data_IF_588170249502
#
_entry.id   IF_588170249502
#
_cell.length_a   1.000
_cell.length_b   1.000
_cell.length_c   1.000
_cell.angle_alpha   90.00
_cell.angle_beta   90.00
_cell.angle_gamma   90.00
#
_symmetry.space_group_name_H-M   'P 1'
#
loop_
_entity.id
_entity.type
_entity.pdbx_description
1 polymer ?
#
# COMPACT_ATOMS: atom_id res chain seq x y z
N UNK A 1 17.22 -22.23 -16.04
CA UNK A 1 16.42 -21.15 -15.70
C UNK A 1 15.16 -22.58 -14.70
N UNK A 2 14.73 -22.52 -13.65
CA UNK A 2 13.47 -22.91 -13.47
C UNK A 2 12.27 -22.30 -14.11
N UNK A 3 11.27 -23.08 -14.93
CA UNK A 3 10.24 -22.47 -15.60
C UNK A 3 10.07 -21.94 -14.07
N UNK A 4 8.66 -21.24 -14.27
CA UNK A 4 7.99 -20.91 -13.43
C UNK A 4 6.84 -21.13 -13.76
N UNK A 5 6.24 -21.60 -12.84
CA UNK A 5 4.44 -22.32 -12.75
C UNK A 5 3.71 -21.14 -12.54
N UNK A 6 2.66 -21.14 -13.59
CA UNK A 6 1.26 -20.39 -12.98
C UNK A 6 0.57 -20.72 -11.50
N UNK A 7 0.22 -19.65 -11.06
CA UNK A 7 -0.53 -20.01 -9.33
C UNK A 7 -2.04 -21.22 -9.98
N UNK A 8 -2.20 -21.25 -11.23
CA UNK A 8 -3.27 -22.23 -11.10
C UNK A 8 -2.49 -23.82 -10.84
N UNK A 9 -1.16 -23.59 -11.72
CA UNK A 9 -0.49 -24.84 -11.25
C UNK A 9 0.03 -25.45 -10.44
N UNK A 10 0.66 -23.95 -9.71
CA UNK A 10 0.83 -24.02 -8.31
C UNK A 10 -0.38 -24.32 -6.95
N UNK A 11 -1.26 -24.21 -7.36
CA UNK A 11 -2.17 -24.77 -6.47
C UNK A 11 -2.83 -25.96 -6.37
N UNK A 12 -2.79 -26.39 -7.50
CA UNK A 12 -3.15 -27.95 -8.21
C UNK A 12 -1.75 -28.95 -7.49
N UNK A 13 -0.72 -28.26 -7.67
CA UNK A 13 0.34 -29.29 -7.03
C UNK A 13 0.17 -29.37 -5.41
N UNK A 14 0.21 -27.50 -4.69
CA UNK A 14 -0.07 -27.88 -3.19
C UNK A 14 -1.02 -28.42 -2.93
N UNK A 15 -2.76 -28.82 -3.49
CA UNK A 15 -3.31 -30.12 -3.31
C UNK A 15 -3.28 -31.73 -3.39
N UNK A 16 -2.12 -31.67 -3.75
CA UNK A 16 -1.72 -32.73 -4.56
C UNK A 16 -0.62 -33.13 -3.42
N UNK A 17 -0.03 -32.19 -2.69
CA UNK A 17 0.96 -32.73 -1.61
C UNK A 17 2.30 -33.12 -2.22
N UNK A 18 2.78 -32.42 -3.22
CA UNK A 18 3.81 -31.66 -3.84
C UNK A 18 4.82 -31.28 -2.86
N UNK A 19 4.30 -30.49 -1.85
CA UNK A 19 4.97 -29.65 -0.91
C UNK A 19 5.20 -30.10 0.65
N UNK A 20 4.48 -31.33 0.71
CA UNK A 20 4.29 -31.36 2.20
C UNK A 20 5.78 -31.87 2.91
N UNK A 21 6.35 -32.52 2.17
CA UNK A 21 8.09 -32.69 2.81
C UNK A 21 8.72 -32.06 3.74
N UNK A 22 9.19 -32.02 4.75
CA UNK A 22 9.68 -30.34 5.43
C UNK A 22 11.29 -30.04 4.63
N UNK A 23 11.83 -30.96 3.75
CA UNK A 23 13.36 -31.21 3.04
C UNK A 23 13.44 -29.73 1.94
N UNK A 24 14.37 -29.18 2.57
CA UNK A 24 14.57 -27.99 1.94
C UNK A 24 14.38 -28.10 0.47
N UNK A 25 14.69 -28.56 -0.56
CA UNK A 25 14.58 -29.46 -2.07
C UNK A 25 13.13 -28.96 -2.07
N UNK A 26 12.32 -29.49 -1.17
CA UNK A 26 10.75 -29.74 -1.75
C UNK A 26 10.27 -28.41 -1.10
N UNK A 27 11.44 -27.20 -0.46
CA UNK A 27 10.34 -26.20 0.03
C UNK A 27 10.70 -25.11 -0.93
N UNK A 28 12.48 -25.12 -1.30
CA UNK A 28 12.69 -24.15 -2.44
C UNK A 28 11.47 -24.75 -4.06
N UNK A 29 11.70 -25.83 -4.27
CA UNK A 29 10.65 -26.57 -5.01
C UNK A 29 9.23 -25.61 -4.97
N UNK A 30 8.77 -25.26 -3.77
CA UNK A 30 7.71 -24.44 -3.34
C UNK A 30 7.64 -23.38 -3.28
N UNK A 31 8.74 -22.63 -3.88
CA UNK A 31 8.82 -21.34 -4.47
C UNK A 31 9.36 -20.42 -2.97
N UNK A 32 9.73 -21.35 -2.02
CA UNK A 32 10.28 -20.28 -1.17
C UNK A 32 12.11 -19.82 -1.56
N UNK A 33 12.40 -18.40 -1.23
CA UNK A 33 13.43 -17.92 -2.11
C UNK A 33 14.72 -17.73 -1.05
N UNK A 34 14.31 -17.56 0.02
CA UNK A 34 15.13 -16.55 0.74
C UNK A 34 14.31 -16.64 2.83
N UNK A 35 14.87 -16.81 3.85
CA UNK A 35 14.65 -17.34 4.48
C UNK A 35 15.62 -16.85 5.89
N UNK A 36 14.83 -16.52 7.38
CA UNK A 36 16.21 -16.56 8.83
C UNK A 36 15.24 -17.73 9.33
N UNK A 37 14.19 -18.39 9.65
CA UNK A 37 13.95 -19.40 9.99
C UNK A 37 14.50 -21.05 9.76
N UNK A 38 14.54 -21.71 10.93
CA UNK A 38 15.12 -22.79 10.66
C UNK A 38 14.28 -23.93 9.52
N UNK A 39 15.12 -24.73 8.30
CA UNK A 39 14.27 -25.24 6.87
C UNK A 39 13.46 -26.07 7.47
N UNK A 40 13.29 -26.46 8.40
CA UNK A 40 12.48 -27.78 9.11
C UNK A 40 10.84 -26.68 9.11
N UNK A 41 11.26 -25.63 9.71
CA UNK A 41 9.98 -24.58 9.98
C UNK A 41 9.01 -24.34 8.49
N UNK A 42 10.17 -24.52 7.71
CA UNK A 42 9.29 -23.89 6.48
C UNK A 42 8.14 -24.51 5.67
N UNK A 43 8.18 -25.49 5.61
CA UNK A 43 6.77 -26.71 5.38
C UNK A 43 5.65 -26.42 6.67
N UNK A 44 5.96 -25.51 7.68
CA UNK A 44 4.69 -25.30 8.75
C UNK A 44 4.38 -23.92 8.23
N UNK A 45 5.57 -23.28 8.12
CA UNK A 45 5.16 -21.71 7.61
C UNK A 45 4.47 -21.79 6.20
N UNK A 46 4.63 -22.47 5.64
CA UNK A 46 3.91 -22.58 4.02
C UNK A 46 2.48 -23.08 4.03
N UNK A 47 1.93 -24.00 4.76
CA UNK A 47 0.86 -23.78 5.05
C UNK A 47 0.00 -22.76 5.74
N UNK A 48 0.71 -21.75 6.51
CA UNK A 48 -0.20 -20.78 6.56
C UNK A 48 -0.13 -19.74 5.67
N UNK A 49 1.07 -19.08 5.04
CA UNK A 49 0.78 -18.41 4.06
C UNK A 49 -0.03 -18.66 2.86
N UNK A 50 0.31 -20.46 2.51
CA UNK A 50 -0.55 -21.01 1.67
C UNK A 50 -1.82 -20.54 1.34
N UNK A 51 -2.40 -20.28 2.35
CA UNK A 51 -4.43 -20.26 2.73
C UNK A 51 -4.67 -19.10 1.91
N UNK A 52 -3.92 -17.82 1.51
CA UNK A 52 -4.23 -16.35 0.81
C UNK A 52 -4.04 -16.99 -0.53
N UNK A 53 -3.14 -17.70 -1.13
CA UNK A 53 -2.74 -18.22 -2.69
C UNK A 53 -3.92 -19.43 -2.98
N UNK A 54 -3.97 -20.01 -1.68
CA UNK A 54 -5.20 -20.80 -2.33
C UNK A 54 -6.88 -20.53 -2.27
N UNK A 55 -6.91 -19.28 -1.95
CA UNK A 55 -8.48 -18.31 -1.58
C UNK A 55 -8.10 -17.60 -2.74
N UNK A 56 -7.20 -17.12 -3.79
CA UNK A 56 -7.44 -16.79 -4.55
C UNK A 56 -8.04 -17.57 -6.07
N UNK A 57 -8.83 -17.02 -6.57
CA UNK A 57 -10.26 -17.58 -7.96
C UNK A 57 -10.07 -16.75 -9.13
N UNK A 58 -9.54 -16.01 -9.10
CA UNK A 58 -9.32 -14.68 -10.49
C UNK A 58 -8.82 -14.97 -11.13
N UNK A 59 -9.04 -15.47 -12.86
CA UNK A 59 -8.20 -16.12 -13.65
C UNK A 59 -7.01 -15.30 -14.27
N UNK A 60 -7.25 -13.82 -14.59
CA UNK A 60 -6.25 -13.25 -14.49
C UNK A 60 -4.50 -13.56 -13.57
N UNK A 61 -5.34 -13.45 -12.15
CA UNK A 61 -4.34 -13.82 -11.56
C UNK A 61 -3.65 -14.99 -11.14
N UNK A 62 -4.99 -16.04 -11.46
CA UNK A 62 -4.65 -17.53 -11.54
C UNK A 62 -3.17 -18.07 -12.60
N UNK A 63 -3.73 -17.44 -13.95
CA UNK A 63 -3.13 -17.60 -15.34
C UNK A 63 -1.96 -17.01 -15.71
N UNK A 64 -2.20 -15.61 -15.29
CA UNK A 64 -0.55 -14.59 -15.51
C UNK A 64 0.51 -14.28 -14.93
N UNK A 65 0.17 -15.19 -13.17
CA UNK A 65 1.12 -15.13 -12.36
C UNK A 65 1.78 -16.27 -11.91
N UNK A 66 2.98 -16.21 -11.19
CA UNK A 66 3.78 -16.91 -10.24
C UNK A 66 3.91 -16.30 -9.12
N UNK A 67 4.33 -17.16 -8.36
CA UNK A 67 4.84 -16.70 -6.71
C UNK A 67 5.73 -17.28 -6.65
N UNK A 68 6.37 -16.32 -5.38
CA UNK A 68 7.53 -17.10 -4.33
C UNK A 68 7.42 -16.53 -3.20
N UNK A 69 8.19 -17.09 -2.09
CA UNK A 69 7.98 -16.48 -0.94
C UNK A 69 9.05 -16.65 0.19
N UNK A 70 9.33 -15.70 0.94
CA UNK A 70 10.35 -15.33 2.00
C UNK A 70 9.46 -15.31 2.86
N UNK A 71 10.81 -15.71 3.88
CA UNK A 71 10.61 -15.00 5.84
C UNK A 71 11.60 -14.64 5.96
N UNK A 72 10.82 -13.26 6.56
CA UNK A 72 11.74 -12.05 6.67
C UNK A 72 11.84 -12.03 8.25
N UNK A 73 13.08 -11.46 9.07
CA UNK A 73 12.85 -10.37 10.14
C UNK A 73 13.18 -8.98 10.02
N UNK A 74 12.45 -8.63 10.92
CA UNK A 74 12.76 -7.46 11.24
C UNK A 74 13.50 -7.15 12.14
N UNK A 75 14.33 -5.73 12.34
CA UNK A 75 15.28 -5.60 13.54
C UNK A 75 15.27 -6.22 15.18
N UNK A 76 14.14 -5.85 15.32
CA UNK A 76 13.88 -6.07 16.36
C UNK A 76 11.99 -6.54 16.80
N UNK A 77 11.80 -7.56 16.71
CA UNK A 77 9.93 -8.19 16.41
C UNK A 77 10.62 -9.84 15.90
N UNK A 78 9.39 -10.44 16.06
CA UNK A 78 8.97 -11.51 15.39
C UNK A 78 9.27 -11.75 13.95
N UNK A 79 10.05 -13.37 13.47
CA UNK A 79 9.78 -13.23 11.80
C UNK A 79 8.56 -13.26 11.24
N UNK A 80 8.03 -13.17 10.02
CA UNK A 80 6.78 -13.13 8.84
C UNK A 80 7.22 -14.19 8.06
N UNK A 81 6.29 -14.04 7.07
CA UNK A 81 6.10 -14.64 6.05
C UNK A 81 5.70 -13.13 4.75
N UNK A 82 6.20 -13.62 3.64
CA UNK A 82 5.69 -13.00 2.90
C UNK A 82 5.37 -13.68 1.63
N UNK A 83 4.44 -13.85 0.43
CA UNK A 83 4.04 -14.42 -0.73
C UNK A 83 4.55 -13.29 -1.56
N UNK A 84 5.03 -13.19 -2.86
CA UNK A 84 5.09 -12.03 -3.87
C UNK A 84 4.09 -13.43 -5.19
N UNK A 85 3.40 -11.89 -5.87
CA UNK A 85 2.57 -12.01 -7.11
C UNK A 85 3.40 -11.75 -8.30
N UNK A 86 4.26 -11.89 -9.06
CA UNK A 86 4.78 -11.74 -9.99
C UNK A 86 4.33 -12.02 -11.21
N UNK A 87 4.50 -11.26 -12.33
CA UNK A 87 3.76 -11.57 -13.70
C UNK A 87 4.57 -12.01 -14.61
N UNK A 88 3.77 -13.93 -14.87
CA UNK A 88 5.07 -14.53 -15.61
C UNK A 88 5.17 -14.14 -17.11
N UNK A 89 4.37 -12.64 -17.71
CA UNK A 89 5.43 -11.82 -18.78
C UNK A 89 6.64 -11.41 -18.29
N UNK A 90 7.12 -11.17 -17.13
CA UNK A 90 8.15 -10.39 -16.70
C UNK A 90 8.54 -8.77 -16.63
N UNK A 91 6.82 -8.40 -17.31
CA UNK A 91 7.27 -6.94 -17.42
C UNK A 91 6.02 -6.85 -15.60
N UNK A 92 6.53 -5.97 -15.25
CA UNK A 92 5.58 -5.81 -14.04
C UNK A 92 4.79 -4.64 -13.97
N UNK A 93 5.04 -3.36 -14.75
CA UNK A 93 3.83 -2.27 -14.96
C UNK A 93 2.72 -1.92 -14.46
N UNK A 94 3.57 -1.84 -12.96
CA UNK A 94 2.39 -1.64 -11.46
C UNK A 94 1.91 -3.06 -11.15
N UNK A 95 1.76 -3.69 -11.31
CA UNK A 95 0.81 -5.11 -11.48
C UNK A 95 1.37 -5.99 -10.36
N UNK A 96 2.82 -5.97 -9.96
CA UNK A 96 3.78 -6.57 -8.87
C UNK A 96 3.20 -5.97 -7.57
N UNK A 97 3.03 -7.62 -6.64
CA UNK A 97 2.12 -7.27 -5.29
C UNK A 97 2.71 -8.43 -4.32
N UNK A 98 2.85 -8.42 -3.36
CA UNK A 98 2.53 -8.94 -2.37
C UNK A 98 2.08 -8.89 -1.17
N UNK A 99 1.98 -10.41 0.02
CA UNK A 99 0.96 -10.18 0.95
C UNK A 99 2.14 -10.60 2.21
N UNK A 100 2.31 -9.63 3.01
CA UNK A 100 2.77 -9.96 4.24
C UNK A 100 1.65 -10.96 5.36
N UNK A 101 1.89 -11.88 6.33
CA UNK A 101 1.31 -12.54 7.32
C UNK A 101 2.08 -12.30 8.28
N UNK A 102 1.36 -11.84 9.46
CA UNK A 102 2.07 -11.58 11.10
C UNK A 102 3.14 -10.98 10.94
N UNK A 103 3.40 -9.45 10.17
CA UNK A 103 4.29 -9.00 10.42
C UNK A 103 3.94 -8.07 11.59
N UNK A 104 4.72 -7.43 12.44
CA UNK A 104 4.64 -6.79 13.38
C UNK A 104 4.25 -5.22 13.05
N UNK A 105 3.52 -4.32 13.68
CA UNK A 105 3.34 -3.52 13.62
C UNK A 105 1.74 -3.04 12.00
N UNK A 106 1.52 -4.23 11.54
CA UNK A 106 0.37 -4.31 11.00
C UNK A 106 -0.69 -5.27 11.35
N UNK A 107 -1.64 -5.10 10.21
CA UNK A 107 -3.11 -6.39 10.74
C UNK A 107 -1.92 -7.73 10.30
N UNK A 108 -3.03 -8.92 10.51
CA UNK A 108 -2.86 -9.90 10.36
C UNK A 108 -2.07 -9.96 9.07
N UNK A 109 -3.01 -9.68 8.19
CA UNK A 109 -2.83 -9.63 7.00
C UNK A 109 -2.71 -8.88 5.96
N UNK A 110 -1.42 -8.20 5.23
CA UNK A 110 -1.46 -6.55 4.80
C UNK A 110 -0.55 -7.08 3.24
N UNK A 111 -1.32 -6.48 2.51
CA UNK A 111 -0.94 -6.44 0.89
C UNK A 111 -0.32 -4.84 0.40
N UNK A 112 1.01 -4.99 -0.02
CA UNK A 112 2.00 -4.07 -0.84
C UNK A 112 1.82 -3.92 -2.11
N UNK A 113 1.94 -3.40 -2.70
CA UNK A 113 1.70 -3.12 -4.23
C UNK A 113 2.35 -1.72 -4.96
N UNK A 114 3.32 -2.35 -5.94
CA UNK A 114 3.94 -1.60 -6.65
C UNK A 114 3.17 -0.45 -7.41
N UNK A 115 1.99 -0.09 -7.77
CA UNK A 115 0.90 0.84 -8.33
C UNK A 115 0.94 2.01 -6.91
N UNK A 116 0.97 1.02 -6.06
CA UNK A 116 0.71 2.14 -4.35
C UNK A 116 2.13 2.25 -3.71
N UNK A 117 3.06 1.67 -4.28
CA UNK A 117 4.26 1.81 -3.08
C UNK A 117 4.53 1.42 -2.31
N UNK A 118 5.62 0.60 -2.00
CA UNK A 118 6.40 0.00 -0.93
C UNK A 118 5.98 0.40 1.05
N UNK A 119 5.51 2.01 1.09
CA UNK A 119 6.51 2.64 2.07
C UNK A 119 4.99 2.35 2.92
N UNK A 120 3.93 2.29 2.33
CA UNK A 120 2.58 1.70 2.66
C UNK A 120 1.87 0.61 2.37
N UNK A 121 1.03 -0.36 3.00
CA UNK A 121 0.13 -1.83 2.63
C UNK A 121 -0.79 -0.58 1.73
N UNK A 122 -1.49 -1.09 0.75
CA UNK A 122 -2.42 -0.35 -0.37
C UNK A 122 -3.53 -0.87 0.36
N UNK A 123 -3.89 -2.48 1.28
CA UNK A 123 -4.73 -2.90 2.14
C UNK A 123 -4.45 -4.16 3.08
N UNK A 124 -5.39 -3.67 4.00
CA UNK A 124 -4.52 -4.00 5.43
C UNK A 124 -5.45 -4.96 5.97
N UNK A 125 -5.73 -6.55 6.26
CA UNK A 125 -7.64 -7.09 7.08
C UNK A 125 -6.90 -8.51 7.90
N UNK A 126 -7.64 -8.60 8.98
CA UNK A 126 -7.54 -9.65 10.33
C UNK A 126 -8.02 -11.17 9.81
N UNK A 127 -8.27 -11.03 8.23
CA UNK A 127 -8.62 -13.02 7.57
C UNK A 127 -8.15 -13.05 6.54
N UNK A 128 -7.95 -14.14 6.25
CA UNK A 128 -7.09 -15.02 5.23
C UNK A 128 -8.06 -14.29 3.88
N UNK A 129 -9.62 -14.95 3.70
CA UNK A 129 -10.97 -14.29 3.32
C UNK A 129 -11.07 -13.68 2.51
N UNK A 130 -11.02 -12.30 3.32
CA UNK A 130 -10.98 -10.51 3.00
C UNK A 130 -9.66 -10.30 2.54
N UNK A 131 -8.32 -10.41 2.53
CA UNK A 131 -7.77 -10.45 1.71
C UNK A 131 -7.48 -11.39 0.50
N UNK A 132 -8.14 -12.57 -0.05
CA UNK A 132 -8.06 -13.18 -1.06
C UNK A 132 -9.45 -12.58 -2.00
N UNK A 133 -10.35 -12.00 -1.56
CA UNK A 133 -11.36 -11.10 -2.04
C UNK A 133 -10.49 -9.75 -3.01
N UNK A 134 -9.79 -9.34 -1.67
CA UNK A 134 -9.20 -8.32 -2.32
C UNK A 134 -8.25 -7.96 -3.49
N UNK A 135 -7.59 -9.56 -3.65
CA UNK A 135 -6.62 -9.77 -4.69
C UNK A 135 -7.35 -10.20 -5.95
N UNK A 136 -8.60 -10.93 -5.51
CA UNK A 136 -9.30 -11.38 -7.01
C UNK A 136 -10.05 -9.79 -7.12
N UNK A 137 -10.07 -9.05 -6.62
CA UNK A 137 -10.19 -7.53 -7.17
C UNK A 137 -9.53 -6.98 -7.77
N UNK A 138 -8.15 -7.01 -7.56
CA UNK A 138 -6.89 -5.97 -7.76
C UNK A 138 -7.03 -7.20 -9.30
N UNK A 139 -7.15 -8.60 -9.41
CA UNK A 139 -7.16 -9.49 -10.69
C UNK A 139 -7.93 -8.89 -11.88
N UNK A 140 -9.30 -8.30 -11.52
CA UNK A 140 -10.29 -7.93 -12.47
C UNK A 140 -9.91 -6.11 -12.68
N UNK A 141 -9.38 -5.54 -11.47
CA UNK A 141 -8.40 -4.44 -12.41
C UNK A 141 -7.56 -4.39 -13.44
N UNK A 142 -6.81 -5.61 -13.00
CA UNK A 142 -5.50 -5.48 -13.67
C UNK A 142 -6.20 -6.40 -15.42
N UNK A 143 -6.88 -6.98 -15.68
CA UNK A 143 -7.58 -7.71 -16.23
C UNK A 143 -8.65 -6.62 -17.32
N UNK A 144 -9.09 -5.54 -16.80
CA UNK A 144 -9.92 -4.31 -17.90
C UNK A 144 -9.22 -3.33 -17.75
N UNK A 145 -7.60 -2.96 -16.71
CA UNK A 145 -7.07 -2.13 -16.90
C UNK A 145 -7.52 -1.01 -16.22
N UNK A 146 -8.54 -1.02 -15.17
CA UNK A 146 -8.82 -0.32 -14.54
C UNK A 146 -8.19 0.26 -13.32
N UNK A 147 -7.67 1.91 -13.59
CA UNK A 147 -7.12 2.26 -12.52
C UNK A 147 -8.26 2.60 -11.10
N UNK A 148 -7.84 2.52 -10.41
CA UNK A 148 -8.84 2.90 -9.13
C UNK A 148 -8.45 4.05 -8.35
N UNK A 149 -9.76 4.64 -8.18
CA UNK A 149 -9.84 5.94 -7.30
C UNK A 149 -8.87 6.37 -6.64
N UNK A 150 -8.43 5.75 -5.71
CA UNK A 150 -8.00 5.90 -4.14
C UNK A 150 -6.44 5.96 -5.05
N UNK A 151 -5.67 5.61 -5.75
CA UNK A 151 -4.23 5.84 -6.37
C UNK A 151 -4.66 7.46 -7.37
N UNK A 152 -5.79 8.08 -7.30
CA UNK A 152 -5.83 9.51 -7.75
C UNK A 152 -5.49 10.01 -6.29
N UNK A 153 -6.48 9.68 -5.38
CA UNK A 153 -6.76 10.62 -3.83
C UNK A 153 -5.28 10.34 -3.16
N UNK A 154 -4.80 9.03 -3.50
CA UNK A 154 -3.49 9.25 -2.87
C UNK A 154 -2.52 9.95 -2.92
N UNK A 155 -2.38 10.27 -4.67
CA UNK A 155 -1.27 11.25 -5.21
C UNK A 155 -1.98 12.73 -4.74
N UNK A 156 -3.46 13.30 -4.96
CA UNK A 156 -3.56 14.33 -4.18
C UNK A 156 -3.68 14.38 -2.75
N UNK A 157 -3.22 13.61 -1.87
CA UNK A 157 -2.32 13.65 -0.48
C UNK A 157 -1.40 13.67 -0.42
N UNK A 158 -1.04 13.32 -1.48
CA UNK A 158 0.98 13.61 -1.32
C UNK A 158 1.24 15.25 -1.81
N UNK A 159 0.34 15.34 -2.82
CA UNK A 159 0.32 16.96 -3.25
C UNK A 159 -0.01 17.91 -2.04
N UNK A 160 -1.30 17.39 -1.47
CA UNK A 160 -1.33 18.61 -0.14
C UNK A 160 -0.43 18.48 0.91
N UNK A 161 0.40 17.35 1.12
CA UNK A 161 1.79 17.21 2.41
C UNK A 161 2.67 18.35 1.79
N UNK A 162 3.02 17.70 0.50
CA UNK A 162 4.19 18.79 0.17
C UNK A 162 3.42 20.56 0.19
N UNK A 163 1.96 20.90 0.25
CA UNK A 163 1.76 22.00 0.27
C UNK A 163 2.26 22.69 1.42
N UNK A 164 2.00 21.68 2.46
CA UNK A 164 1.61 22.18 3.79
C UNK A 164 3.34 21.92 4.35
N UNK A 165 3.90 20.74 4.11
CA UNK A 165 5.05 20.76 4.71
C UNK A 165 6.51 20.99 3.98
N UNK A 166 6.30 21.71 2.90
CA UNK A 166 7.10 21.63 1.70
C UNK A 166 7.21 20.48 0.98
N UNK A 167 8.36 20.11 -0.01
CA UNK A 167 9.15 19.17 -0.70
C UNK A 167 9.92 18.12 0.61
N UNK A 168 9.32 17.19 0.90
CA UNK A 168 9.65 16.60 1.91
C UNK A 168 9.43 14.40 1.91
N UNK A 169 9.70 13.71 2.29
CA UNK A 169 9.50 12.34 2.52
C UNK A 169 8.48 12.29 3.03
N UNK A 170 7.08 11.76 2.32
CA UNK A 170 5.92 11.22 3.23
C UNK A 170 5.59 9.93 3.40
N UNK A 171 4.62 9.57 4.21
CA UNK A 171 3.72 8.17 3.85
C UNK A 171 2.12 8.35 3.69
N UNK A 172 1.66 7.54 3.20
CA UNK A 172 0.40 7.76 3.14
C UNK A 172 -0.63 6.46 3.25
N UNK A 173 -0.94 6.37 4.76
CA UNK A 173 -1.50 4.67 4.76
C UNK A 173 -3.07 4.93 4.66
N UNK A 174 -3.50 4.24 3.48
CA UNK A 174 -4.97 3.95 3.09
C UNK A 174 -5.71 3.27 4.55
N UNK A 175 -6.64 4.14 5.54
CA UNK A 175 -7.33 3.89 6.51
C UNK A 175 -9.01 3.55 6.26
N UNK A 176 -9.12 3.89 4.89
CA UNK A 176 -10.57 3.33 4.74
C UNK A 176 -10.60 3.84 3.26
N UNK A 177 -12.09 3.83 2.83
CA UNK A 177 -12.42 4.55 1.99
C UNK A 177 -12.60 6.43 1.75
N UNK A 178 -11.74 6.73 0.96
CA UNK A 178 -11.77 8.07 0.82
C UNK A 178 -11.11 8.54 2.29
N UNK A 179 -10.93 8.02 3.04
CA UNK A 179 -9.59 8.33 4.43
C UNK A 179 -8.54 7.84 4.23
N UNK A 180 -7.31 8.43 4.55
CA UNK A 180 -5.68 8.44 4.42
C UNK A 180 -5.32 9.02 6.02
N UNK A 181 -4.25 8.13 6.43
CA UNK A 181 -3.59 8.77 7.73
C UNK A 181 -2.11 9.04 6.91
N UNK A 182 -1.59 10.13 7.26
CA UNK A 182 -0.38 10.62 6.64
C UNK A 182 0.42 10.84 7.53
N UNK A 183 1.77 10.78 7.24
CA UNK A 183 3.25 11.61 8.31
C UNK A 183 4.47 11.91 7.37
N UNK A 184 4.81 13.17 7.54
CA UNK A 184 6.00 13.63 6.98
C UNK A 184 7.37 13.24 7.20
N UNK A 185 8.68 13.70 6.94
CA UNK A 185 9.89 13.70 7.79
C UNK A 185 10.20 14.90 8.32
N UNK A 186 9.54 16.01 7.79
CA UNK A 186 9.26 17.52 8.39
C UNK A 186 8.30 17.37 9.38
N UNK A 187 7.25 16.60 9.75
CA UNK A 187 6.29 16.84 10.40
C UNK A 187 5.68 15.05 10.88
N UNK A 188 6.31 14.86 11.86
CA UNK A 188 6.22 13.26 12.14
C UNK A 188 4.96 12.95 12.63
N UNK A 189 3.96 13.72 13.51
CA UNK A 189 2.57 13.76 14.03
C UNK A 189 1.60 13.01 13.10
N UNK A 190 1.42 11.60 13.43
CA UNK A 190 0.55 11.00 12.36
C UNK A 190 -0.97 11.72 12.63
N UNK A 191 -1.86 12.48 11.13
CA UNK A 191 -2.46 13.22 10.93
C UNK A 191 -3.50 12.50 9.79
N UNK A 192 -5.01 12.76 9.41
CA UNK A 192 -5.86 12.32 8.92
C UNK A 192 -6.18 13.02 7.69
N UNK A 193 -6.46 12.53 6.56
CA UNK A 193 -6.66 13.31 5.41
C UNK A 193 -8.06 12.32 4.86
N UNK A 194 -9.47 13.39 4.26
CA UNK A 194 -10.50 12.67 3.90
C UNK A 194 -10.20 13.43 2.52
N UNK A 195 -10.43 12.44 1.05
CA UNK A 195 -10.13 12.72 0.02
C UNK A 195 -12.26 12.37 -0.60
N UNK A 196 -12.19 13.32 -1.72
CA UNK A 196 -13.77 13.34 -2.33
C UNK A 196 -13.29 13.17 -3.96
N UNK A 197 -13.94 13.17 -4.95
CA UNK A 197 -14.29 13.09 -5.85
C UNK A 197 -14.51 15.21 -6.28
N UNK A 198 -14.50 15.35 -6.75
CA UNK A 198 -15.03 16.96 -7.10
C UNK A 198 -16.04 17.02 -8.01
N UNK A 199 -16.58 16.08 -8.96
CA UNK A 199 -17.50 15.67 -10.15
C UNK A 199 -18.84 15.20 -9.25
N UNK A 200 -18.29 14.80 -7.76
CA UNK A 200 -19.82 14.07 -7.23
C UNK A 200 -19.96 14.18 -5.83
N UNK A 201 -20.36 13.74 -5.30
CA UNK A 201 -21.32 14.36 -4.24
C UNK A 201 -20.00 13.81 -2.86
N UNK A 202 -19.80 15.02 -2.22
CA UNK A 202 -18.50 15.02 -1.56
C UNK A 202 -19.50 14.03 -0.41
N UNK A 203 -18.73 12.97 0.69
CA UNK A 203 -19.09 12.36 2.06
C UNK A 203 -19.90 13.30 2.89
N UNK A 204 -21.00 12.77 3.19
CA UNK A 204 -21.70 13.47 4.71
C UNK A 204 -20.59 14.02 5.47
N UNK A 205 -20.67 15.52 5.49
CA UNK A 205 -19.86 16.15 6.58
C UNK A 205 -18.72 16.92 5.56
N UNK A 206 -18.66 16.19 4.57
CA UNK A 206 -17.10 17.05 4.31
C UNK A 206 -17.34 18.49 3.87
N UNK A 207 -16.39 19.07 4.16
CA UNK A 207 -16.37 20.68 4.19
C UNK A 207 -15.65 21.24 2.84
N UNK A 208 -16.25 21.18 1.62
CA UNK A 208 -15.98 21.32 0.36
C UNK A 208 -15.43 23.39 0.13
N UNK A 209 -15.48 23.75 0.95
CA UNK A 209 -15.29 25.16 0.60
C UNK A 209 -13.92 24.87 1.27
N UNK A 210 -13.27 24.55 2.56
CA UNK A 210 -12.22 24.41 3.06
C UNK A 210 -10.91 23.23 2.33
N UNK A 211 -11.73 22.28 0.91
CA UNK A 211 -10.91 21.70 0.70
C UNK A 211 -9.95 21.98 -0.14
N UNK A 212 -8.62 21.32 -0.56
CA UNK A 212 -7.96 21.95 -1.49
C UNK A 212 -8.16 20.60 -2.90
N UNK A 213 -8.40 21.68 -3.61
CA UNK A 213 -7.98 20.43 -4.91
C UNK A 213 -7.28 20.59 -6.01
N UNK A 214 -7.17 18.96 -6.43
CA UNK A 214 -5.95 18.62 -7.09
C UNK A 214 -6.38 17.45 -8.28
N UNK A 215 -5.93 18.02 -9.52
CA UNK A 215 -6.35 16.99 -10.45
C UNK A 215 -8.21 16.51 -10.37
N UNK A 216 -9.12 17.49 -9.67
CA UNK A 216 -10.60 16.65 -9.22
C UNK A 216 -10.50 15.71 -8.67
N UNK A 217 -9.72 15.48 -7.85
CA UNK A 217 -10.04 15.52 -5.92
C UNK A 217 -9.82 16.21 -5.26
N UNK A 218 -10.93 16.81 -4.13
CA UNK A 218 -10.71 17.54 -3.17
C UNK A 218 -10.40 16.90 -2.05
N UNK A 219 -9.10 17.39 -1.37
CA UNK A 219 -8.35 16.88 -0.17
C UNK A 219 -8.52 18.01 1.21
N UNK A 220 -9.24 17.14 2.03
CA UNK A 220 -9.21 17.96 3.20
C UNK A 220 -8.64 17.29 4.50
N UNK A 221 -8.09 18.06 5.45
CA UNK A 221 -7.34 17.62 6.87
C UNK A 221 -7.74 18.46 7.62
N UNK A 222 -8.16 17.03 9.18
CA UNK A 222 -8.47 18.89 10.30
C UNK A 222 -7.42 19.05 10.66
N UNK A 223 -6.23 18.18 10.65
CA UNK A 223 -5.34 18.85 11.40
C UNK A 223 -4.16 19.42 10.78
N UNK A 224 -4.43 19.64 9.45
CA UNK A 224 -3.76 20.48 8.41
C UNK A 224 -3.98 21.67 8.60
N UNK A 225 -5.53 21.85 8.73
CA UNK A 225 -6.12 23.51 8.62
C UNK A 225 -5.68 24.39 10.07
N UNK A 226 -5.21 23.70 11.27
CA UNK A 226 -4.98 24.68 12.31
C UNK A 226 -3.11 25.41 12.42
N UNK A 227 -2.86 24.84 11.33
CA UNK A 227 -1.33 25.01 10.68
C UNK A 227 -0.97 26.49 10.04
N UNK A 228 -2.39 25.96 8.96
CA UNK A 228 -2.63 27.05 7.99
C UNK A 228 -3.47 28.44 8.48
N UNK A 229 -4.18 28.08 9.10
CA UNK A 229 -5.24 29.32 10.12
C UNK A 229 -3.68 29.73 11.21
N UNK A 230 -2.86 29.37 11.33
CA UNK A 230 -1.77 30.13 11.92
C UNK A 230 -0.65 30.45 11.57
N UNK A 231 -0.53 30.19 10.54
CA UNK A 231 0.66 31.03 9.27
C UNK A 231 -0.20 31.91 8.42
N UNK A 232 -1.45 31.73 8.38
CA UNK A 232 -2.29 32.65 8.42
C UNK A 232 -2.23 34.29 9.23
N UNK A 233 -2.59 33.65 10.18
CA UNK A 233 -2.69 34.96 11.62
C UNK A 233 -1.07 35.48 11.87
N UNK A 234 -0.41 34.32 11.50
CA UNK A 234 1.25 34.96 11.65
C UNK A 234 1.94 36.05 10.26
N UNK A 235 0.91 35.77 9.41
CA UNK A 235 1.56 36.35 7.92
C UNK A 235 0.60 37.56 8.00
N UNK A 236 -0.29 38.32 8.89
CA UNK A 236 -1.62 39.04 8.95
C UNK A 236 -0.75 39.99 9.87
N UNK A 237 0.00 39.13 10.95
CA UNK A 237 0.98 40.18 11.92
C UNK A 237 2.21 40.45 11.64
N UNK A 238 2.89 41.10 10.27
CA UNK A 238 3.87 41.45 10.42
C UNK A 238 3.78 42.85 9.56
N UNK A 239 4.47 43.62 10.44
CA UNK A 239 4.45 45.40 9.92
C UNK A 239 4.78 45.15 8.66
N UNK A 240 3.67 46.21 8.18
CA UNK A 240 4.49 46.97 6.60
C UNK A 240 5.46 47.95 6.61
N UNK A 241 6.50 47.65 6.70
CA UNK A 241 7.51 48.43 6.42
C UNK A 241 7.36 49.42 4.96
N UNK A 242 6.66 50.62 5.46
CA UNK A 242 6.72 51.85 4.76
C UNK A 242 7.91 51.78 3.69
N UNK A 243 8.10 51.71 2.40
CA UNK A 243 9.18 52.96 1.48
C UNK A 243 9.19 53.53 2.33
N UNK A 244 10.42 53.96 2.66
CA UNK A 244 10.91 55.30 2.41
C UNK A 244 11.42 55.95 1.46
N UNK A 245 9.89 56.77 0.46
CA UNK A 245 10.93 57.76 -0.50
C UNK A 245 12.41 58.67 -0.19
N UNK A 246 12.87 58.82 -0.97
CA UNK A 246 14.21 59.70 -0.87
C UNK A 246 14.20 60.74 -0.68
N UNK A 247 15.19 61.62 -0.01
CA UNK A 247 15.33 63.24 -0.45
C UNK A 247 16.52 63.25 -0.42
N UNK A 248 17.21 64.08 -1.40
CA UNK A 248 18.97 63.78 -1.93
C UNK A 248 18.65 65.50 -0.89
N UNK A 249 19.90 65.41 -0.19
CA UNK A 249 21.26 66.37 -0.77
C UNK A 249 22.18 65.89 0.49
#
# INVERSE_FOLDING_TARGET
MKEEISIRQWQKQFKAGFYDSPDIHTQCGAGWYDWFCQDRALAGRLKKIAKVVMGVTNPFILDHYYIWFKNNALVSGPMYDDVRFEPLSGKRDGKYFLVRLDCAGRKKWSLFSERYGFFAPEFECGNVRGMAKYIDGIGRQFAQEIQPVFLLEKRAVEHFITQQDGLCDSIVYRAGEHCYHYKSSKNPKLRTAIAASASGPPPDGFPADQAKEFRGILVWSPDGMERDMKKEADAQKKPNLKKKEGTER
#
